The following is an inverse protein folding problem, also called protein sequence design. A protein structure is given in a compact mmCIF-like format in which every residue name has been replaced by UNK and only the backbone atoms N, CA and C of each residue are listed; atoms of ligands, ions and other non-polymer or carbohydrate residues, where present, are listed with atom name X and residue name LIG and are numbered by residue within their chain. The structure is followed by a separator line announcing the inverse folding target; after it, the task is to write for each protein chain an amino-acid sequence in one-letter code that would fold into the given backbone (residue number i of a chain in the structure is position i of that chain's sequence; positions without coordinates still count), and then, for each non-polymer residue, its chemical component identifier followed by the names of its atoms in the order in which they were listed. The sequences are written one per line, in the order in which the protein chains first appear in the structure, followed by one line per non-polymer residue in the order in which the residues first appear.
data_IF_742918433262
#
_entry.id   IF_742918433262
#
_cell.length_a   1.000
_cell.length_b   1.000
_cell.length_c   1.000
_cell.angle_alpha   90.00
_cell.angle_beta   90.00
_cell.angle_gamma   90.00
#
_symmetry.space_group_name_H-M   'P 1'
#
loop_
_entity.id
_entity.type
_entity.pdbx_description
1 polymer ?
#
# COMPACT_ATOMS: atom_id res chain seq x y z
N UNK A 1 -1.00 12.53 -20.98
CA UNK A 1 -1.02 11.55 -20.42
C UNK A 1 0.16 12.30 -19.03
N UNK A 2 -0.63 12.92 -17.74
CA UNK A 2 0.00 13.58 -16.74
C UNK A 2 1.11 12.19 -16.17
N UNK A 3 1.98 12.38 -16.11
CA UNK A 3 3.20 11.52 -15.35
C UNK A 3 3.12 11.73 -14.29
N UNK A 4 2.21 10.91 -12.73
CA UNK A 4 1.92 11.14 -11.63
C UNK A 4 3.67 11.32 -11.05
N UNK A 5 3.49 12.43 -10.77
CA UNK A 5 4.68 12.91 -9.90
C UNK A 5 5.14 12.90 -8.54
N UNK A 6 3.82 12.09 -7.90
CA UNK A 6 3.31 11.53 -6.17
C UNK A 6 4.76 11.00 -6.07
N UNK A 7 5.43 11.37 -4.59
CA UNK A 7 6.51 10.59 -4.41
C UNK A 7 6.14 8.91 -3.74
N UNK A 8 7.03 8.37 -4.41
CA UNK A 8 6.52 6.50 -4.11
C UNK A 8 7.31 6.50 -3.33
N UNK A 9 7.11 5.12 -2.07
CA UNK A 9 8.08 4.92 -0.72
C UNK A 9 8.06 3.53 -1.59
N UNK A 10 9.18 3.31 -0.92
CA UNK A 10 9.78 2.16 -0.93
C UNK A 10 8.60 1.01 0.02
N UNK A 11 8.34 -0.05 0.07
CA UNK A 11 7.63 -0.69 1.08
C UNK A 11 8.33 -2.44 0.56
N UNK A 12 8.41 -2.99 1.54
CA UNK A 12 8.72 -5.10 0.96
C UNK A 12 7.80 -5.52 1.84
N UNK A 13 7.01 -6.67 0.95
CA UNK A 13 6.35 -7.81 1.48
C UNK A 13 6.29 -8.62 2.14
N UNK A 14 6.12 -8.81 3.28
CA UNK A 14 6.59 -9.42 4.39
C UNK A 14 6.37 -10.64 3.92
N UNK A 15 5.48 -11.33 3.12
CA UNK A 15 4.78 -12.64 2.68
C UNK A 15 5.84 -13.36 1.69
N UNK A 16 6.36 -12.63 0.77
CA UNK A 16 7.11 -12.68 -0.45
C UNK A 16 8.64 -12.13 -0.30
N UNK A 17 8.73 -11.30 0.44
CA UNK A 17 10.09 -10.22 0.39
C UNK A 17 10.14 -9.47 -0.57
N UNK A 18 9.42 -9.34 -1.45
CA UNK A 18 9.13 -7.94 -2.59
C UNK A 18 9.03 -7.16 -2.64
N UNK A 19 10.21 -6.00 -3.12
CA UNK A 19 10.44 -5.16 -3.48
C UNK A 19 9.09 -4.27 -4.18
N UNK A 20 7.91 -3.45 -3.10
CA UNK A 20 6.97 -2.57 -3.83
C UNK A 20 7.05 -0.84 -3.82
N UNK A 21 6.80 -0.22 -4.29
CA UNK A 21 6.66 1.58 -4.86
C UNK A 21 5.30 2.28 -4.82
N UNK A 22 5.12 2.68 -3.30
CA UNK A 22 3.73 2.65 -3.11
C UNK A 22 3.41 4.10 -2.65
N UNK A 23 2.59 4.93 -3.60
CA UNK A 23 2.17 6.42 -3.60
C UNK A 23 1.16 6.76 -2.25
N UNK A 24 1.65 7.72 -1.52
CA UNK A 24 0.33 7.75 -0.34
C UNK A 24 -1.00 7.99 -1.08
N UNK A 25 -1.48 7.68 -0.22
CA UNK A 25 -3.31 7.98 -0.43
C UNK A 25 -3.47 9.08 -0.14
N UNK A 26 -4.73 9.24 -0.12
CA UNK A 26 -5.59 10.77 -0.19
C UNK A 26 -5.47 11.03 1.30
N UNK A 27 -5.76 9.30 1.82
CA UNK A 27 -6.38 9.72 3.32
C UNK A 27 -4.95 9.59 4.16
N UNK A 28 -3.96 8.90 3.56
CA UNK A 28 -2.32 9.24 4.34
C UNK A 28 -1.82 11.00 4.08
N UNK A 29 -2.55 11.63 3.69
CA UNK A 29 -1.88 13.02 3.39
C UNK A 29 -3.01 13.70 3.81
N UNK A 30 -4.12 13.08 4.27
CA UNK A 30 -4.96 14.11 5.68
C UNK A 30 -4.70 13.75 6.67
N UNK A 31 -3.81 12.70 6.68
CA UNK A 31 -3.41 12.96 8.28
C UNK A 31 -3.55 11.10 9.28
N UNK A 32 -4.59 10.38 8.36
CA UNK A 32 -4.73 8.65 8.53
C UNK A 32 -3.49 8.15 8.06
N UNK A 33 -2.89 7.79 8.83
CA UNK A 33 -1.27 6.87 8.22
C UNK A 33 -1.77 5.97 8.42
N UNK A 34 -2.81 5.17 7.51
CA UNK A 34 -3.27 3.96 7.28
C UNK A 34 -3.47 3.86 5.90
N UNK A 35 -3.01 2.74 5.23
CA UNK A 35 -3.74 2.58 3.95
C UNK A 35 -4.10 0.39 3.46
N UNK A 36 -4.61 0.12 3.02
CA UNK A 36 -4.87 -1.15 2.07
C UNK A 36 -4.34 -1.35 1.27
N UNK A 37 -3.65 -2.04 0.74
CA UNK A 37 -3.41 -2.89 -0.93
C UNK A 37 -3.30 -4.59 -0.54
N UNK A 38 -2.84 -4.83 -1.63
CA UNK A 38 -2.40 -5.73 -2.17
C UNK A 38 -0.78 -6.35 -2.85
N UNK A 39 -0.46 -7.16 -2.49
CA UNK A 39 0.60 -6.96 -2.88
C UNK A 39 0.37 -7.65 -4.89
N UNK A 40 1.28 -7.02 -5.67
CA UNK A 40 1.14 -6.83 -7.08
C UNK A 40 1.92 -8.48 -7.10
N UNK A 41 2.31 -9.53 -6.35
CA UNK A 41 2.75 -10.44 -6.58
C UNK A 41 2.28 -11.73 -6.35
N UNK A 42 2.27 -11.48 -4.76
CA UNK A 42 1.54 -13.01 -4.16
C UNK A 42 -0.25 -12.61 -3.94
N UNK A 43 -0.09 -11.31 -4.36
CA UNK A 43 -1.41 -10.80 -3.96
C UNK A 43 -1.80 -11.21 -2.66
N UNK A 44 -1.10 -10.97 -1.62
CA UNK A 44 -1.83 -11.14 -0.11
C UNK A 44 -2.42 -9.91 -0.26
N UNK A 45 -3.21 -9.86 1.06
CA UNK A 45 -3.52 -8.18 1.30
C UNK A 45 -2.92 -7.76 2.76
N UNK A 46 -2.05 -6.50 2.23
CA UNK A 46 -1.32 -6.30 3.01
C UNK A 46 -1.76 -4.77 3.86
N UNK A 47 -1.80 -4.48 5.23
CA UNK A 47 -1.92 -3.55 5.93
C UNK A 47 -0.60 -2.50 5.50
N UNK A 48 -0.68 -0.96 4.86
CA UNK A 48 -0.01 -0.32 4.60
C UNK A 48 0.45 0.88 5.42
N UNK A 49 1.74 1.30 6.05
CA UNK A 49 1.71 2.47 7.43
C UNK A 49 2.68 2.88 6.23
N UNK A 50 2.73 4.46 6.54
CA UNK A 50 3.52 5.42 6.62
C UNK A 50 5.08 5.57 7.51
N UNK A 51 5.91 4.84 7.03
CA UNK A 51 6.54 5.73 8.72
C UNK A 51 7.33 7.15 8.45
N UNK A 52 6.93 7.85 8.96
CA UNK A 52 7.63 9.67 8.92
C UNK A 52 8.56 9.39 9.00
N UNK A 53 9.17 8.83 10.03
CA UNK A 53 10.50 8.84 10.43
C UNK A 53 12.04 8.25 9.61
N UNK A 54 11.32 7.04 8.69
CA UNK A 54 11.99 6.95 7.30
C UNK A 54 12.12 7.01 6.28
N UNK A 55 10.82 7.87 5.95
CA UNK A 55 9.91 7.85 4.80
C UNK A 55 9.98 6.38 3.94
N UNK A 56 9.47 5.71 4.64
CA UNK A 56 9.02 4.16 4.03
C UNK A 56 7.92 3.66 4.15
N UNK A 57 7.32 2.57 3.54
CA UNK A 57 6.12 2.21 3.58
C UNK A 57 6.40 0.75 4.11
N UNK A 58 5.82 0.76 5.86
CA UNK A 58 5.77 -0.24 6.63
C UNK A 58 4.63 -1.19 5.98
N UNK A 59 4.57 -2.62 5.61
CA UNK A 59 3.71 -3.44 5.03
C UNK A 59 3.57 -4.55 5.94
N UNK A 60 2.32 -4.56 6.77
CA UNK A 60 1.99 -5.88 7.35
C UNK A 60 1.07 -6.70 7.07
N UNK A 61 1.12 -8.23 6.94
CA UNK A 61 0.04 -9.02 6.91
C UNK A 61 -1.01 -8.82 7.20
N UNK A 62 -2.13 -7.98 6.63
CA UNK A 62 -3.33 -8.30 7.13
C UNK A 62 -4.19 -9.62 7.55
N UNK A 63 -4.23 -10.28 8.92
CA UNK A 63 -4.98 -11.42 8.56
C UNK A 63 -6.34 -11.63 9.19
N UNK A 64 -7.07 -11.04 8.04
CA UNK A 64 -8.20 -11.00 7.39
C UNK A 64 -8.28 -12.37 6.47
N UNK A 65 -9.39 -13.32 6.95
CA UNK A 65 -9.64 -14.47 6.27
C UNK A 65 -9.42 -14.08 5.29
N UNK A 66 -9.40 -15.58 4.05
CA UNK A 66 -10.30 -15.34 2.92
C UNK A 66 -12.06 -14.72 2.47
N UNK A 67 -11.79 -13.36 2.06
CA UNK A 67 -13.45 -13.17 1.67
C UNK A 67 -13.21 -12.22 0.58
N UNK A 68 -13.35 -12.62 -0.71
CA UNK A 68 -12.82 -11.47 -2.06
C UNK A 68 -13.94 -10.36 -2.11
N UNK A 69 -13.23 -9.39 -1.39
CA UNK A 69 -14.16 -8.06 -1.68
C UNK A 69 -13.18 -7.09 -2.20
N UNK A 70 -13.63 -7.25 -3.93
CA UNK A 70 -13.15 -6.34 -4.89
C UNK A 70 -13.22 -4.27 -4.26
N UNK A 71 -11.91 -3.84 -3.45
CA UNK A 71 -11.73 -2.54 -3.60
C UNK A 71 -10.48 -1.95 -4.34
N UNK A 72 -11.20 -2.55 -5.57
CA UNK A 72 -10.59 -1.69 -6.99
C UNK A 72 -11.26 -0.02 -7.15
N UNK A 73 -10.52 0.56 -6.64
CA UNK A 73 -11.33 1.88 -6.67
C UNK A 73 -11.13 2.49 -8.17
N UNK A 74 -11.78 1.92 -9.12
CA UNK A 74 -11.62 2.52 -10.63
C UNK A 74 -12.28 3.86 -10.64
N UNK A 75 -11.24 5.27 -10.51
CA UNK A 75 -11.66 6.43 -10.47
C UNK A 75 -12.22 6.48 -11.85
N UNK A 76 -13.60 6.71 -12.43
CA UNK A 76 -14.47 7.33 -13.21
C UNK A 76 -14.53 8.39 -13.41
#
# INVERSE_FOLDING_TARGET
MEQDKRPRYKGICPECGREMWICKSIFMEMGINQGAGRCLQCKTFLSIQFNEEKQEMELTKFEGGSSSESIGGDLQ
#
